data_IF_757389061838
#
_entry.id   IF_757389061838
#
_cell.length_a   1.000
_cell.length_b   1.000
_cell.length_c   1.000
_cell.angle_alpha   90.00
_cell.angle_beta   90.00
_cell.angle_gamma   90.00
#
_symmetry.space_group_name_H-M   'P 1'
#
loop_
_entity.id
_entity.type
_entity.pdbx_description
1 polymer ?
#
# COMPACT_ATOMS: atom_id res chain seq x y z
N UNK A 1 -15.46 13.62 -11.59
CA UNK A 1 -14.93 13.02 -12.07
C UNK A 1 -13.81 13.92 -13.49
N UNK A 2 -14.09 14.79 -13.77
CA UNK A 2 -13.40 15.15 -15.22
C UNK A 2 -11.80 15.29 -14.51
N UNK A 3 -12.29 15.91 -13.35
CA UNK A 3 -10.42 16.40 -12.88
C UNK A 3 -9.88 15.27 -12.28
N UNK A 4 -10.56 14.20 -11.84
CA UNK A 4 -9.86 12.89 -10.89
C UNK A 4 -10.20 11.53 -11.76
N UNK A 5 -9.73 11.14 -13.30
CA UNK A 5 -10.41 10.05 -13.92
C UNK A 5 -10.22 8.98 -13.19
N UNK A 6 -8.90 8.78 -13.18
CA UNK A 6 -8.16 7.77 -12.22
C UNK A 6 -9.23 7.25 -11.21
N UNK A 7 -10.13 7.84 -10.30
CA UNK A 7 -11.12 7.10 -9.26
C UNK A 7 -12.22 6.59 -10.21
N UNK A 8 -12.24 7.01 -12.06
CA UNK A 8 -13.26 6.00 -12.41
C UNK A 8 -13.89 5.07 -12.20
N UNK A 9 -12.90 3.88 -11.73
CA UNK A 9 -13.29 2.16 -11.11
C UNK A 9 -14.26 2.66 -9.59
N UNK A 10 -13.37 3.16 -8.51
CA UNK A 10 -14.07 3.14 -7.43
C UNK A 10 -15.63 4.23 -7.84
N UNK A 11 -16.03 4.90 -8.38
CA UNK A 11 -17.08 5.27 -8.89
C UNK A 11 -18.13 4.57 -9.60
N UNK A 12 -17.69 4.04 -10.61
CA UNK A 12 -18.31 2.75 -11.23
C UNK A 12 -19.15 1.57 -9.87
N UNK A 13 -17.86 1.28 -9.26
CA UNK A 13 -18.27 0.19 -7.68
C UNK A 13 -19.36 1.07 -6.86
N UNK A 14 -19.08 2.54 -6.91
CA UNK A 14 -20.12 2.75 -5.85
C UNK A 14 -21.32 3.34 -6.32
N UNK A 15 -21.70 3.19 -8.05
CA UNK A 15 -22.80 3.53 -8.30
C UNK A 15 -23.73 2.02 -8.71
N UNK A 16 -22.42 1.18 -8.91
CA UNK A 16 -23.32 -0.49 -8.21
C UNK A 16 -23.69 -1.09 -7.47
N UNK A 17 -22.95 -0.19 -6.50
CA UNK A 17 -23.65 -0.37 -4.87
C UNK A 17 -24.96 0.39 -4.61
N UNK A 18 -25.01 1.42 -4.47
CA UNK A 18 -25.90 2.70 -4.88
C UNK A 18 -27.18 1.65 -5.53
N UNK A 19 -27.26 0.66 -6.07
CA UNK A 19 -28.51 0.40 -6.87
C UNK A 19 -29.08 -0.56 -5.43
N UNK A 20 -28.16 -1.16 -4.89
CA UNK A 20 -29.36 -1.84 -3.72
C UNK A 20 -29.67 -0.96 -2.53
N UNK A 21 -29.17 0.20 -1.93
CA UNK A 21 -29.59 1.57 -1.42
C UNK A 21 -29.14 2.84 -1.74
N UNK A 22 -30.01 3.39 -2.55
CA UNK A 22 -29.58 4.90 -2.66
C UNK A 22 -28.69 5.72 -2.46
N UNK A 23 -29.68 5.54 -1.14
CA UNK A 23 -29.47 6.62 -0.06
C UNK A 23 -28.22 6.70 1.01
N UNK A 24 -27.31 5.87 0.77
CA UNK A 24 -26.66 5.24 1.68
C UNK A 24 -25.03 4.67 1.06
N UNK A 25 -24.43 4.86 2.08
CA UNK A 25 -23.14 4.85 1.82
C UNK A 25 -23.21 2.70 2.58
N UNK A 26 -24.10 2.04 2.89
CA UNK A 26 -24.04 1.20 3.89
C UNK A 26 -23.60 0.51 3.60
N UNK A 27 -24.06 -0.32 1.75
CA UNK A 27 -23.68 -1.03 0.74
C UNK A 27 -21.60 -1.15 0.50
N UNK A 28 -21.43 -0.06 0.67
CA UNK A 28 -20.15 -0.08 0.26
C UNK A 28 -19.32 -0.42 1.98
N UNK A 29 -20.19 -0.12 3.03
CA UNK A 29 -19.46 -0.50 4.54
C UNK A 29 -19.37 -1.85 4.29
N UNK A 30 -20.46 -2.30 3.92
CA UNK A 30 -20.86 -4.02 4.22
C UNK A 30 -19.83 -4.65 3.22
N UNK A 31 -19.41 -4.18 1.87
CA UNK A 31 -18.66 -4.47 1.22
C UNK A 31 -16.84 -4.41 2.16
N UNK A 32 -16.88 -3.30 2.56
CA UNK A 32 -15.39 -3.25 3.22
C UNK A 32 -15.35 -4.34 4.57
N UNK A 33 -16.46 -4.65 5.14
CA UNK A 33 -16.87 -6.14 6.12
C UNK A 33 -16.21 -7.56 5.75
N UNK A 34 -16.91 -7.20 4.57
CA UNK A 34 -16.45 -8.38 4.22
C UNK A 34 -15.02 -8.94 3.38
N UNK A 35 -14.60 -7.64 2.97
CA UNK A 35 -13.29 -7.55 2.42
C UNK A 35 -12.37 -7.69 3.61
N UNK A 36 -12.50 -6.97 4.83
CA UNK A 36 -12.03 -7.11 6.21
C UNK A 36 -11.56 -8.69 6.55
N UNK A 37 -12.81 -9.26 6.24
CA UNK A 37 -12.26 -10.78 7.02
C UNK A 37 -12.12 -11.51 5.94
N UNK A 38 -11.98 -10.83 4.84
CA UNK A 38 -11.09 -11.77 3.68
C UNK A 38 -9.59 -11.28 3.30
N UNK A 39 -9.27 -10.07 3.96
CA UNK A 39 -7.91 -9.68 4.05
C UNK A 39 -7.31 -10.61 5.64
N UNK A 40 -8.07 -10.80 6.45
CA UNK A 40 -7.62 -11.53 7.89
C UNK A 40 -6.98 -13.29 7.55
N UNK A 41 -8.11 -13.67 6.49
CA UNK A 41 -8.35 -15.09 5.96
C UNK A 41 -6.77 -15.01 5.23
N UNK A 42 -6.77 -14.21 4.19
CA UNK A 42 -5.63 -13.76 3.05
C UNK A 42 -4.13 -13.91 3.31
N UNK A 43 -4.51 -12.87 4.88
CA UNK A 43 -3.10 -13.15 5.95
C UNK A 43 -2.33 -14.41 6.22
N UNK A 44 -3.18 -15.45 6.63
CA UNK A 44 -3.19 -16.20 7.48
C UNK A 44 -2.64 -17.55 6.34
N UNK A 45 -3.46 -17.50 4.62
CA UNK A 45 -3.05 -18.15 3.86
C UNK A 45 -1.60 -17.74 3.15
N UNK A 46 -1.28 -16.15 3.15
CA UNK A 46 0.16 -16.09 2.67
C UNK A 46 1.23 -16.54 3.84
N UNK A 47 1.03 -16.30 5.07
CA UNK A 47 1.64 -17.08 5.88
C UNK A 47 2.32 -18.43 5.53
N UNK A 48 1.05 -19.48 5.45
CA UNK A 48 1.05 -20.85 5.26
C UNK A 48 2.17 -20.71 3.48
N UNK A 49 1.48 -20.04 2.86
CA UNK A 49 2.28 -20.17 1.08
C UNK A 49 3.98 -19.53 1.72
N UNK A 50 4.37 -19.15 2.91
CA UNK A 50 5.73 -18.60 3.45
C UNK A 50 6.22 -19.97 4.26
N UNK A 51 5.53 -20.83 4.62
CA UNK A 51 5.49 -22.19 5.23
C UNK A 51 5.71 -21.83 6.96
N UNK A 52 5.18 -20.60 7.69
CA UNK A 52 5.17 -20.64 8.60
C UNK A 52 4.08 -21.64 9.56
N UNK A 53 2.82 -22.56 8.97
CA UNK A 53 2.42 -23.30 9.75
C UNK A 53 1.40 -22.88 10.60
N UNK A 54 0.44 -23.46 11.19
CA UNK A 54 -0.62 -23.20 11.85
C UNK A 54 -0.53 -22.48 12.91
N UNK A 55 0.25 -22.36 13.20
CA UNK A 55 0.57 -20.91 14.56
C UNK A 55 0.85 -19.94 13.82
N UNK A 56 1.91 -19.62 12.90
CA UNK A 56 2.04 -18.45 12.03
C UNK A 56 0.82 -18.08 11.36
N UNK A 57 0.04 -18.96 10.43
CA UNK A 57 -1.18 -18.31 10.11
C UNK A 57 -2.04 -17.67 11.40
N UNK A 58 -2.16 -18.21 12.23
CA UNK A 58 -3.19 -18.04 13.54
C UNK A 58 -2.39 -16.47 13.89
N UNK A 59 -0.89 -16.45 13.96
CA UNK A 59 -0.40 -15.04 14.37
C UNK A 59 -0.51 -13.97 13.56
N UNK A 60 -0.39 -14.53 12.36
CA UNK A 60 -0.27 -13.28 10.92
C UNK A 60 -2.11 -12.76 11.49
N UNK A 61 -3.23 -13.73 10.95
CA UNK A 61 -4.77 -13.32 11.69
C UNK A 61 -5.09 -12.63 12.83
N UNK A 62 -4.29 -12.92 13.92
CA UNK A 62 -4.24 -11.94 14.87
C UNK A 62 -3.46 -10.75 15.27
N UNK A 63 -2.41 -10.86 14.16
CA UNK A 63 -1.92 -9.13 14.08
C UNK A 63 -2.63 -8.19 13.40
N UNK A 64 -3.35 -9.05 12.16
CA UNK A 64 -4.44 -8.18 11.52
C UNK A 64 -5.41 -8.17 12.26
N UNK A 65 -5.98 -8.79 13.30
CA UNK A 65 -7.50 -8.05 14.30
C UNK A 65 -7.16 -7.18 15.19
N UNK A 66 -5.93 -7.27 15.41
CA UNK A 66 -5.34 -6.46 17.17
C UNK A 66 -5.20 -5.27 16.12
N UNK A 67 -4.38 -5.04 14.87
CA UNK A 67 -3.88 -3.90 13.82
C UNK A 67 -5.65 -2.98 13.75
N UNK A 68 -5.78 -2.14 14.83
CA UNK A 68 -6.96 -1.12 14.55
C UNK A 68 -6.81 -0.71 13.26
N UNK A 69 -5.82 0.01 12.89
CA UNK A 69 -5.76 0.89 11.70
C UNK A 69 -6.66 0.37 10.27
N UNK A 70 -6.43 -0.94 10.05
CA UNK A 70 -7.35 -1.94 9.24
C UNK A 70 -8.85 -1.91 9.32
N UNK A 71 -9.24 -1.98 10.64
CA UNK A 71 -10.55 -1.79 10.96
C UNK A 71 -11.34 -0.19 10.76
N UNK A 72 -10.27 0.37 11.11
CA UNK A 72 -11.11 2.22 10.71
C UNK A 72 -11.49 2.65 9.64
N UNK A 73 -10.47 1.56 8.79
CA UNK A 73 -10.94 1.80 7.17
C UNK A 73 -11.89 0.93 6.81
N UNK A 74 -12.67 0.35 7.56
CA UNK A 74 -14.09 -0.46 7.16
C UNK A 74 -15.50 0.73 6.68
N UNK A 75 -15.32 1.70 7.50
CA UNK A 75 -16.43 2.23 7.76
C UNK A 75 -16.30 3.93 6.76
N UNK A 76 -14.42 3.86 6.08
CA UNK A 76 -14.39 4.61 4.65
C UNK A 76 -14.93 4.51 3.17
N UNK A 77 -15.71 5.21 3.03
CA UNK A 77 -16.06 4.64 1.38
C UNK A 77 -14.52 5.08 0.16
N UNK A 78 -13.85 4.27 0.32
CA UNK A 78 -12.24 4.22 -0.56
C UNK A 78 -12.24 2.71 -1.08
N UNK A 79 -11.42 2.93 -2.05
CA UNK A 79 -10.52 1.57 -2.46
C UNK A 79 -9.91 1.00 -1.72
N UNK A 80 -9.35 1.44 -0.53
CA UNK A 80 -8.14 1.22 0.05
C UNK A 80 -8.67 -0.60 0.71
N UNK A 81 -9.60 -1.03 1.62
CA UNK A 81 -9.99 -2.38 1.58
C UNK A 81 -9.86 -3.38 0.84
N UNK A 82 -11.04 -2.80 -0.19
CA UNK A 82 -11.11 -4.20 -0.87
C UNK A 82 -10.79 -4.25 -2.01
N UNK A 83 -9.33 -3.25 -2.34
CA UNK A 83 -8.39 -3.24 -3.58
C UNK A 83 -7.19 -4.21 -2.62
N UNK A 84 -6.69 -3.85 -1.48
CA UNK A 84 -6.11 -5.08 -0.65
C UNK A 84 -6.28 -6.11 -0.50
N UNK A 85 -7.91 -6.31 -0.54
CA UNK A 85 -8.32 -8.04 0.03
C UNK A 85 -8.30 -8.48 -1.48
N UNK A 86 -8.84 -8.12 -2.54
CA UNK A 86 -8.11 -8.59 -4.14
C UNK A 86 -7.40 -8.73 -4.13
N UNK A 87 -6.18 -7.83 -4.07
CA UNK A 87 -4.75 -7.99 -4.24
C UNK A 87 -4.14 -9.18 -3.97
N UNK A 88 -4.49 -8.87 -2.25
CA UNK A 88 -4.01 -10.40 -1.60
C UNK A 88 -4.23 -11.35 -2.14
N UNK A 89 -5.93 -12.07 -2.45
CA UNK A 89 -6.17 -13.11 -3.27
C UNK A 89 -5.69 -13.54 -4.31
N UNK A 90 -5.38 -12.18 -5.26
CA UNK A 90 -4.83 -12.42 -6.22
C UNK A 90 -2.81 -13.24 -6.42
N UNK A 91 -2.61 -12.60 -5.33
CA UNK A 91 -1.23 -13.18 -4.89
C UNK A 91 -1.06 -14.38 -4.30
N UNK A 92 -1.79 -14.73 -3.38
CA UNK A 92 -2.55 -16.32 -2.91
C UNK A 92 -2.47 -17.03 -4.26
N UNK A 93 -3.73 -16.93 -4.86
CA UNK A 93 -3.92 -17.52 -6.18
C UNK A 93 -2.98 -17.55 -7.11
N UNK A 94 -1.70 -16.76 -7.52
CA UNK A 94 -0.87 -16.61 -8.29
C UNK A 94 0.38 -17.65 -7.94
N UNK A 95 0.43 -17.55 -6.65
CA UNK A 95 1.27 -18.69 -5.90
C UNK A 95 1.21 -19.97 -6.15
N UNK A 96 0.09 -20.31 -5.80
CA UNK A 96 -0.58 -21.58 -5.77
C UNK A 96 -0.61 -22.16 -6.85
N UNK A 97 -1.16 -20.95 -8.13
CA UNK A 97 -0.96 -21.29 -9.76
C UNK A 97 0.85 -22.29 -10.40
N UNK A 98 1.40 -20.88 -9.61
CA UNK A 98 3.06 -21.39 -9.95
C UNK A 98 3.64 -22.71 -9.47
N UNK A 99 2.68 -23.39 -8.58
CA UNK A 99 2.84 -24.79 -7.63
C UNK A 99 2.09 -25.56 -8.22
N UNK A 100 1.01 -25.71 -8.31
CA UNK A 100 0.03 -26.19 -8.65
C UNK A 100 -0.63 -26.56 -10.09
N UNK A 101 -0.37 -25.59 -11.15
CA UNK A 101 -0.87 -25.08 -12.18
C UNK A 101 -2.34 -25.47 -12.85
N UNK A 102 -2.59 -25.55 -11.52
CA UNK A 102 -4.51 -25.66 -11.89
C UNK A 102 -5.06 -24.18 -12.54
N UNK A 103 -5.42 -23.81 -13.64
CA UNK A 103 -5.62 -23.08 -14.72
C UNK A 103 -6.62 -22.01 -13.63
N UNK A 104 -8.12 -22.73 -13.08
CA UNK A 104 -8.65 -21.65 -12.56
C UNK A 104 -8.17 -20.67 -11.28
N UNK A 105 -7.35 -21.31 -10.79
CA UNK A 105 -6.47 -20.22 -9.85
C UNK A 105 -5.72 -18.65 -10.57
N UNK A 106 -5.12 -19.10 -11.92
CA UNK A 106 -4.93 -17.99 -12.63
C UNK A 106 -6.19 -17.17 -13.43
N UNK A 107 -6.92 -18.04 -13.67
CA UNK A 107 -8.11 -16.85 -14.00
C UNK A 107 -8.61 -16.03 -12.68
N UNK A 108 -9.19 -16.62 -11.53
CA UNK A 108 -9.27 -16.13 -10.74
C UNK A 108 -8.36 -14.72 -10.22
N UNK A 109 -7.00 -15.57 -10.03
CA UNK A 109 -5.55 -14.32 -9.76
C UNK A 109 -6.34 -12.88 -10.81
N UNK A 110 -5.97 -13.21 -11.56
CA UNK A 110 -6.32 -12.32 -12.54
C UNK A 110 -7.64 -11.30 -12.81
N UNK A 111 -8.56 -12.00 -12.18
CA UNK A 111 -9.50 -11.25 -12.54
C UNK A 111 -9.32 -10.38 -10.65
N UNK A 112 -9.51 -10.69 -9.75
CA UNK A 112 -9.33 -10.00 -8.97
C UNK A 112 -7.91 -9.11 -8.68
N UNK A 113 -6.71 -9.37 -9.34
CA UNK A 113 -6.04 -8.36 -8.92
C UNK A 113 -6.80 -7.15 -10.44
N UNK A 114 -6.86 -7.46 -10.99
CA UNK A 114 -8.13 -6.48 -12.37
C UNK A 114 -8.91 -5.41 -11.64
N UNK A 115 -9.66 -6.12 -10.25
CA UNK A 115 -10.34 -5.55 -9.88
C UNK A 115 -9.82 -4.73 -8.72
N UNK A 116 -8.87 -5.21 -8.09
CA UNK A 116 -8.10 -4.37 -7.40
C UNK A 116 -7.52 -3.20 -7.85
N UNK A 117 -6.48 -3.12 -9.19
CA UNK A 117 -6.38 -1.88 -10.14
C UNK A 117 -7.74 -1.34 -10.40
N UNK A 118 -8.72 -1.65 -10.45
CA UNK A 118 -9.96 -0.90 -11.15
C UNK A 118 -10.31 0.13 -10.12
N UNK A 119 -10.36 -0.83 -8.94
CA UNK A 119 -10.92 0.24 -8.06
C UNK A 119 -10.13 1.06 -7.67
N UNK A 120 -8.79 1.08 -7.48
CA UNK A 120 -7.38 1.29 -6.99
C UNK A 120 -6.63 1.77 -7.34
N UNK A 121 -5.96 2.61 -8.37
CA UNK A 121 -4.71 2.58 -9.72
C UNK A 121 -3.30 2.19 -8.98
N UNK A 122 -3.46 2.94 -7.24
CA UNK A 122 -2.22 2.48 -6.53
C UNK A 122 -1.81 0.73 -5.88
N UNK A 123 -2.68 -0.52 -6.61
CA UNK A 123 -2.48 -1.32 -6.65
C UNK A 123 -2.05 -1.86 -7.82
N UNK A 124 -1.72 -1.26 -8.51
CA UNK A 124 -0.93 -1.02 -9.85
C UNK A 124 1.08 -1.71 -9.41
N UNK A 125 0.74 -1.48 -8.70
CA UNK A 125 2.67 -1.97 -7.76
C UNK A 125 2.53 -3.33 -7.40
N UNK A 126 1.07 -3.82 -6.96
CA UNK A 126 1.43 -5.33 -6.85
C UNK A 126 1.37 -6.06 -8.06
N UNK A 127 0.72 -5.54 -9.06
CA UNK A 127 0.04 -6.38 -10.30
C UNK A 127 1.19 -6.39 -10.77
N UNK A 128 2.24 -5.32 -10.99
CA UNK A 128 3.89 -5.15 -11.41
C UNK A 128 5.03 -6.28 -10.80
N UNK A 129 4.79 -6.24 -9.10
CA UNK A 129 5.56 -6.97 -8.62
C UNK A 129 4.90 -8.49 -8.49
N UNK A 130 3.79 -9.03 -8.80
CA UNK A 130 3.44 -10.37 -9.49
C UNK A 130 3.66 -10.32 -11.22
N UNK A 131 3.39 -9.50 -11.68
CA UNK A 131 4.61 -9.80 -13.32
C UNK A 131 5.85 -10.22 -13.30
N UNK A 132 6.72 -9.83 -12.51
CA UNK A 132 8.04 -9.89 -11.88
C UNK A 132 8.35 -11.22 -11.79
N UNK A 133 7.15 -11.93 -10.50
CA UNK A 133 7.45 -12.85 -9.42
C UNK A 133 7.05 -14.54 -10.92
N UNK A 134 5.93 -14.13 -11.40
CA UNK A 134 5.80 -14.82 -13.00
C UNK A 134 6.48 -15.26 -13.69
N UNK A 135 6.92 -14.04 -14.24
CA UNK A 135 8.13 -13.84 -15.06
C UNK A 135 9.88 -14.45 -14.74
N UNK A 136 10.05 -14.56 -13.38
CA UNK A 136 11.02 -15.01 -12.93
C UNK A 136 10.89 -16.98 -12.73
N UNK A 137 9.75 -17.04 -12.40
CA UNK A 137 8.96 -18.40 -12.51
C UNK A 137 8.96 -19.37 -13.88
N UNK A 138 8.18 -18.37 -14.71
CA UNK A 138 8.36 -19.02 -16.20
C UNK A 138 10.02 -18.98 -16.61
N UNK A 139 10.84 -18.38 -16.08
CA UNK A 139 12.74 -18.80 -16.65
C UNK A 139 12.78 -19.74 -15.82
N UNK A 140 12.24 -19.70 -14.59
CA UNK A 140 12.94 -21.26 -14.32
C UNK A 140 12.22 -22.91 -13.88
N UNK A 141 12.15 -23.07 -15.68
CA UNK A 141 11.27 -24.28 -16.26
C UNK A 141 10.03 -24.28 -16.20
N UNK A 142 9.62 -23.87 -15.20
CA UNK A 142 7.56 -23.40 -14.82
C UNK A 142 7.10 -22.61 -16.64
N UNK A 143 6.67 -24.13 -17.14
CA UNK A 143 6.75 -23.46 -18.70
C UNK A 143 4.81 -22.92 -18.42
N UNK A 144 4.45 -23.37 -17.76
CA UNK A 144 2.49 -22.99 -17.27
C UNK A 144 2.81 -21.39 -17.00
N UNK A 145 3.64 -20.96 -16.11
CA UNK A 145 3.54 -19.82 -15.91
C UNK A 145 3.66 -18.80 -16.84
N UNK A 146 4.34 -19.09 -17.79
CA UNK A 146 4.02 -18.19 -19.29
C UNK A 146 2.60 -17.82 -19.57
N UNK A 147 1.61 -18.73 -19.43
CA UNK A 147 -0.34 -17.91 -19.77
C UNK A 147 -0.53 -17.20 -18.52
N UNK A 148 -0.10 -17.59 -17.45
CA UNK A 148 -0.51 -16.55 -16.33
C UNK A 148 0.01 -15.39 -16.52
N UNK A 149 1.18 -14.83 -17.32
CA UNK A 149 2.13 -13.69 -17.11
C UNK A 149 1.36 -13.33 -18.38
N UNK A 150 1.25 -13.86 -19.27
CA UNK A 150 0.14 -13.32 -21.18
C UNK A 150 -0.93 -12.69 -20.50
N UNK A 151 -1.56 -12.79 -19.76
CA UNK A 151 -3.25 -12.92 -19.05
C UNK A 151 -2.79 -11.79 -17.96
N UNK A 152 -1.95 -11.31 -17.28
CA UNK A 152 -1.49 -10.41 -16.15
C UNK A 152 -0.80 -9.17 -17.38
N UNK A 153 -0.55 -8.96 -18.31
CA UNK A 153 0.04 -7.99 -19.14
C UNK A 153 -1.36 -7.11 -19.72
N UNK A 154 -2.38 -7.09 -19.50
CA UNK A 154 -3.32 -6.14 -19.93
C UNK A 154 -3.74 -5.97 -18.61
N UNK A 155 -3.58 -5.93 -17.89
CA UNK A 155 -4.89 -5.55 -16.17
C UNK A 155 -4.09 -4.01 -16.68
N UNK A 156 -2.92 -3.36 -16.85
CA UNK A 156 -2.51 -2.22 -16.37
C UNK A 156 -3.39 -1.56 -17.14
N UNK A 157 -2.84 -1.40 -18.57
CA UNK A 157 -3.89 -1.19 -19.60
C UNK A 157 -5.44 -0.22 -19.59
N UNK A 158 -6.07 -1.70 -19.08
CA UNK A 158 -7.26 -2.07 -19.06
C UNK A 158 -8.23 -1.41 -17.88
N UNK A 159 -7.50 -1.92 -16.74
CA UNK A 159 -8.49 -1.50 -15.70
C UNK A 159 -8.07 0.32 -15.45
N UNK A 160 -7.32 0.71 -16.05
CA UNK A 160 -7.41 2.15 -16.21
C UNK A 160 -8.15 2.42 -16.79
N UNK A 161 -8.28 2.27 -18.69
CA UNK A 161 -9.02 2.85 -19.80
C UNK A 161 -10.54 2.58 -19.14
N UNK A 162 -10.60 1.20 -18.99
CA UNK A 162 -12.05 0.44 -19.06
C UNK A 162 -13.06 1.66 -18.54
N UNK A 163 -13.00 1.88 -16.77
CA UNK A 163 -14.10 2.59 -16.53
C UNK A 163 -13.79 3.70 -16.69
N UNK A 164 -13.01 4.36 -17.38
CA UNK A 164 -13.34 6.00 -18.01
C UNK A 164 -14.26 5.66 -19.12
N UNK A 165 -13.91 4.73 -20.18
CA UNK A 165 -14.38 4.87 -21.58
C UNK A 165 -16.39 3.88 -20.81
N UNK A 166 -16.41 3.19 -20.54
CA UNK A 166 -17.64 2.95 -19.78
C UNK A 166 -18.64 3.95 -18.83
N UNK A 167 -17.97 5.17 -18.40
CA UNK A 167 -18.41 6.31 -17.71
C UNK A 167 -18.65 7.11 -19.06
N UNK A 168 -18.17 7.54 -19.91
CA UNK A 168 -17.85 8.06 -21.13
C UNK A 168 -19.24 8.28 -21.60
N UNK A 169 -19.27 6.66 -22.18
CA UNK A 169 -20.64 6.00 -22.87
C UNK A 169 -21.56 6.21 -22.34
N UNK A 170 -21.62 6.01 -20.66
CA UNK A 170 -22.79 6.37 -19.96
C UNK A 170 -23.03 8.26 -20.10
N UNK A 171 -22.07 8.74 -19.92
CA UNK A 171 -22.57 10.05 -19.93
C UNK A 171 -22.77 11.21 -20.80
N UNK A 172 -22.21 10.90 -22.18
CA UNK A 172 -21.56 11.50 -23.30
C UNK A 172 -20.79 12.45 -22.97
N UNK A 173 -20.42 12.70 -22.05
CA UNK A 173 -19.19 13.57 -21.31
C UNK A 173 -17.48 13.03 -21.60
N UNK A 174 -16.45 13.38 -22.22
CA UNK A 174 -15.17 13.42 -22.34
C UNK A 174 -14.26 13.05 -21.05
N UNK A 175 -13.90 12.41 -20.32
CA UNK A 175 -13.12 11.89 -19.08
C UNK A 175 -11.47 12.36 -19.68
N UNK A 176 -10.88 12.33 -20.14
CA UNK A 176 -9.45 12.49 -20.94
C UNK A 176 -8.56 13.68 -20.81
N UNK A 177 -9.10 14.42 -20.03
CA UNK A 177 -8.42 15.90 -19.72
C UNK A 177 -8.34 16.32 -18.03
N UNK A 178 -8.02 15.03 -17.70
CA UNK A 178 -7.45 15.18 -15.96
C UNK A 178 -6.43 15.43 -15.60
N UNK A 179 -6.48 16.05 -14.00
CA UNK A 179 -4.92 16.23 -13.82
C UNK A 179 -4.27 15.29 -14.33
N UNK A 180 -2.80 16.26 -14.57
CA UNK A 180 -1.80 15.13 -15.17
C UNK A 180 -0.73 14.34 -13.91
N UNK A 181 -0.41 12.93 -14.01
CA UNK A 181 0.58 12.22 -13.27
C UNK A 181 1.63 13.07 -12.95
N UNK A 182 2.30 13.17 -13.38
CA UNK A 182 3.64 14.43 -12.81
C UNK A 182 3.02 15.41 -12.08
N UNK A 183 2.35 16.30 -12.26
CA UNK A 183 2.08 17.08 -11.33
C UNK A 183 1.92 16.68 -9.57
N UNK A 184 1.35 15.41 -9.90
CA UNK A 184 1.16 14.71 -8.06
C UNK A 184 2.61 14.20 -8.14
N UNK A 185 3.20 13.99 -8.88
CA UNK A 185 5.50 13.60 -8.24
C UNK A 185 5.23 15.62 -7.96
N UNK A 186 5.52 16.02 -8.64
CA UNK A 186 5.75 17.48 -8.41
C UNK A 186 5.19 17.98 -7.19
N UNK A 187 4.09 17.66 -6.81
CA UNK A 187 3.97 17.82 -5.32
C UNK A 187 4.07 16.89 -4.53
N UNK A 188 4.30 15.77 -4.36
CA UNK A 188 5.33 15.24 -3.53
C UNK A 188 7.09 15.45 -3.19
N UNK A 189 7.02 16.20 -4.33
CA UNK A 189 8.27 16.64 -3.94
C UNK A 189 8.45 17.82 -3.39
N UNK A 190 7.51 18.50 -3.12
CA UNK A 190 7.61 19.75 -2.67
C UNK A 190 7.77 19.91 -0.73
N UNK A 191 8.22 21.25 -0.39
CA UNK A 191 8.30 21.16 1.02
C UNK A 191 6.79 21.37 1.36
N UNK A 192 5.86 21.86 0.92
CA UNK A 192 4.55 22.59 1.77
C UNK A 192 4.00 21.86 1.71
N UNK A 193 3.00 20.78 2.88
CA UNK A 193 2.08 20.77 3.18
C UNK A 193 1.84 20.44 4.59
N UNK A 194 0.38 20.57 4.70
CA UNK A 194 -0.17 20.37 5.93
C UNK A 194 0.35 19.46 6.86
N UNK A 195 1.00 18.31 6.72
CA UNK A 195 1.40 17.31 7.91
C UNK A 195 2.59 16.80 7.31
N UNK A 196 3.48 17.85 6.77
CA UNK A 196 4.80 17.85 5.95
C UNK A 196 5.56 17.83 4.89
N UNK A 197 6.45 17.42 4.78
CA UNK A 197 7.03 17.38 3.02
C UNK A 197 6.67 16.23 2.55
N UNK A 198 6.24 16.92 0.87
CA UNK A 198 5.11 15.81 -0.49
C UNK A 198 4.07 15.96 0.34
N UNK A 199 3.19 16.16 1.19
CA UNK A 199 1.73 16.20 1.99
C UNK A 199 0.43 17.17 0.73
N UNK A 200 -0.28 16.90 0.42
CA UNK A 200 -1.22 17.24 -0.56
C UNK A 200 -1.15 19.21 -0.05
N UNK A 201 -0.76 19.24 -0.87
CA UNK A 201 -0.92 21.59 -0.53
C UNK A 201 -1.51 21.88 -1.98
N UNK A 202 -2.46 21.42 -2.45
CA UNK A 202 -3.48 21.89 -3.35
C UNK A 202 -2.11 22.44 -4.83
N UNK A 203 -1.34 22.00 -4.87
CA UNK A 203 -0.41 22.46 -6.22
C UNK A 203 -1.35 21.85 -7.48
N UNK A 204 -1.84 20.40 -7.59
CA UNK A 204 -1.78 20.06 -8.87
C UNK A 204 -3.54 20.10 -8.77
N UNK A 205 -4.22 20.90 -7.73
CA UNK A 205 -5.47 21.98 -8.48
C UNK A 205 -5.19 23.38 -8.83
N UNK A 206 -4.21 23.75 -8.49
CA UNK A 206 -4.03 25.07 -8.85
C UNK A 206 -3.25 25.02 -10.27
N UNK A 207 -2.35 24.40 -10.54
CA UNK A 207 -1.67 24.10 -11.36
C UNK A 207 -2.49 23.84 -12.56
N UNK A 208 -3.50 23.16 -12.36
CA UNK A 208 -4.29 22.09 -13.39
C UNK A 208 -5.42 23.56 -13.69
N UNK A 209 -5.83 24.63 -13.11
CA UNK A 209 -6.84 25.68 -13.05
C UNK A 209 -6.14 26.45 -13.71
N UNK A 210 -4.68 26.90 -13.52
CA UNK A 210 -3.72 27.66 -14.48
C UNK A 210 -3.57 27.86 -15.41
N UNK A 211 -3.74 26.15 -15.85
CA UNK A 211 -3.05 26.05 -17.33
C UNK A 211 -4.60 25.53 -17.88
N UNK A 212 -5.80 26.64 -17.83
CA UNK A 212 -6.52 26.21 -18.51
C UNK A 212 -7.41 24.38 -18.56
N UNK A 213 -7.30 23.87 -17.54
CA UNK A 213 -7.69 22.53 -17.65
C UNK A 213 -6.61 21.75 -18.87
N UNK A 214 -5.98 22.19 -19.01
CA UNK A 214 -5.08 21.42 -20.42
C UNK A 214 -3.82 20.48 -19.40
N UNK A 215 -4.30 19.23 -19.51
CA UNK A 215 -3.13 18.37 -19.11
C UNK A 215 -1.45 18.43 -19.56
N UNK A 216 -1.95 19.07 -20.51
CA UNK A 216 -0.23 18.93 -21.38
C UNK A 216 0.57 20.19 -20.95
N UNK A 217 -0.29 21.40 -21.03
CA UNK A 217 0.52 22.65 -20.56
C UNK A 217 0.71 22.50 -18.77
N UNK A 218 -0.37 21.74 -17.86
CA UNK A 218 0.54 21.96 -15.95
C UNK A 218 1.49 20.91 -16.47
N UNK A 219 1.71 19.62 -17.53
CA UNK A 219 2.61 18.69 -17.01
C UNK A 219 4.01 19.55 -17.40
N UNK A 220 4.44 20.42 -18.33
CA UNK A 220 5.09 21.67 -18.69
C UNK A 220 5.24 22.20 -17.03
N UNK A 221 4.68 22.97 -16.41
CA UNK A 221 4.84 23.65 -15.39
C UNK A 221 5.36 22.63 -14.49
N UNK A 222 4.95 21.69 -14.55
CA UNK A 222 5.10 20.46 -12.99
C UNK A 222 6.80 19.87 -13.24
N UNK A 223 7.51 19.56 -14.74
CA UNK A 223 8.90 19.41 -14.76
C UNK A 223 9.31 20.20 -14.75
N UNK A 224 9.22 21.84 -14.95
CA UNK A 224 9.68 22.78 -14.39
C UNK A 224 10.40 22.92 -13.04
N UNK A 225 9.13 22.60 -12.33
CA UNK A 225 8.97 22.32 -10.99
C UNK A 225 9.92 21.55 -10.19
N UNK A 226 9.81 20.74 -11.18
CA UNK A 226 10.58 19.04 -10.61
C UNK A 226 12.31 19.53 -10.26
N UNK A 227 12.65 20.38 -12.15
CA UNK A 227 13.77 20.31 -12.49
C UNK A 227 14.69 21.57 -10.96
N UNK A 228 13.79 22.72 -11.21
CA UNK A 228 14.22 23.32 -10.02
C UNK A 228 14.70 22.72 -8.77
N UNK A 229 13.39 22.14 -8.26
CA UNK A 229 13.65 21.35 -6.90
C UNK A 229 14.91 20.43 -7.04
N UNK A 230 14.82 19.50 -7.72
CA UNK A 230 16.51 18.91 -7.90
C UNK A 230 18.17 19.84 -8.34
N UNK A 231 17.40 20.47 -8.53
CA UNK A 231 18.45 21.93 -8.80
C UNK A 231 19.11 22.36 -7.69
N UNK A 232 18.01 22.76 -6.77
CA UNK A 232 18.29 23.11 -5.25
C UNK A 232 18.72 22.07 -4.39
N UNK A 233 18.81 20.66 -4.31
CA UNK A 233 18.94 18.93 -3.68
C UNK A 233 20.88 18.95 -3.82
N UNK A 234 20.52 19.65 -5.45
CA UNK A 234 22.10 19.48 -5.79
C UNK A 234 23.16 20.47 -5.05
N UNK A 235 23.01 21.54 -5.09
CA UNK A 235 23.42 22.63 -4.49
C UNK A 235 23.07 22.34 -2.63
N UNK A 236 22.38 22.05 -2.42
CA UNK A 236 22.21 21.63 -0.44
C UNK A 236 21.92 20.26 -0.70
N UNK A 237 22.88 19.33 -0.77
CA UNK A 237 22.18 17.68 -0.27
C UNK A 237 21.34 17.58 1.24
N UNK A 238 21.94 18.25 2.23
CA UNK A 238 21.47 18.52 3.61
C UNK A 238 20.28 18.63 3.63
N UNK A 239 19.36 19.15 2.53
CA UNK A 239 18.22 19.56 2.36
C UNK A 239 17.26 18.70 1.87
N UNK A 240 17.83 17.84 0.77
CA UNK A 240 17.75 16.94 0.15
C UNK A 240 17.25 15.61 0.89
N UNK A 241 18.05 15.00 2.03
CA UNK A 241 17.71 14.24 3.03
C UNK A 241 17.34 14.40 3.89
N UNK A 242 16.78 15.30 4.43
CA UNK A 242 16.08 16.30 5.68
C UNK A 242 14.94 16.17 5.05
N UNK A 243 14.52 16.50 3.60
CA UNK A 243 13.09 16.42 3.05
C UNK A 243 12.95 15.19 3.08
N UNK A 244 13.57 14.29 2.21
CA UNK A 244 13.16 12.46 1.96
C UNK A 244 12.93 12.07 3.18
N UNK A 245 13.98 12.16 4.34
CA UNK A 245 13.51 11.29 5.79
C UNK A 245 12.79 11.88 6.46
N UNK A 246 11.96 12.73 6.58
CA UNK A 246 10.73 13.96 7.05
C UNK A 246 9.86 13.08 6.65
N UNK A 247 9.64 13.20 5.02
CA UNK A 247 8.74 12.32 4.54
C UNK A 247 8.20 11.41 4.48
N UNK A 248 9.39 10.58 4.74
CA UNK A 248 9.58 9.09 4.59
C UNK A 248 8.62 8.47 6.20
N UNK A 249 9.58 9.79 7.22
CA UNK A 249 9.04 9.72 8.06
C UNK A 249 7.19 9.85 8.83
N UNK A 250 6.84 10.62 8.03
CA UNK A 250 5.51 10.88 8.12
C UNK A 250 4.19 9.97 7.31
N UNK A 251 4.92 9.28 6.17
CA UNK A 251 4.04 8.37 5.91
C UNK A 251 4.07 6.77 6.01
N UNK A 252 5.24 6.21 6.73
CA UNK A 252 5.55 4.88 7.30
C UNK A 252 5.64 4.69 8.51
N UNK A 253 5.54 6.19 9.43
CA UNK A 253 6.03 5.95 10.61
C UNK A 253 4.43 6.19 11.55
N UNK A 254 3.51 6.68 10.97
CA UNK A 254 2.21 6.96 11.68
C UNK A 254 1.57 5.33 12.11
N UNK A 255 1.77 5.48 13.23
CA UNK A 255 1.46 4.10 14.09
C UNK A 255 -0.34 3.90 13.69
N UNK A 256 -1.48 4.92 13.24
CA UNK A 256 -2.65 4.59 12.83
C UNK A 256 -3.15 5.32 11.96
N UNK A 257 -2.15 5.25 10.59
CA UNK A 257 -1.99 5.53 9.19
C UNK A 257 -3.60 5.98 8.93
N UNK A 258 -3.88 7.26 9.46
CA UNK A 258 -4.79 8.22 9.27
C UNK A 258 -6.27 7.49 9.53
N UNK A 259 -6.42 6.50 10.62
CA UNK A 259 -7.55 5.50 10.46
C UNK A 259 -8.58 6.76 11.23
N UNK A 260 -7.88 7.21 12.69
CA UNK A 260 -8.87 8.10 13.29
C UNK A 260 -9.00 9.44 12.65
N UNK A 261 -8.28 10.34 11.86
CA UNK A 261 -8.15 11.75 11.30
C UNK A 261 -9.42 11.37 9.94
N UNK A 262 -9.49 10.08 9.60
CA UNK A 262 -10.37 9.73 8.55
C UNK A 262 -11.75 10.10 9.05
N UNK A 263 -11.52 8.93 9.97
CA UNK A 263 -13.52 9.23 10.67
C UNK A 263 -13.86 10.42 10.52
N UNK A 264 -13.01 11.20 11.75
CA UNK A 264 -13.81 12.39 12.34
C UNK A 264 -13.90 13.37 11.33
N UNK A 265 -13.03 13.34 10.16
CA UNK A 265 -13.28 14.07 8.82
C UNK A 265 -14.39 14.11 8.64
N UNK A 266 -14.93 12.27 8.30
CA UNK A 266 -16.47 11.69 7.66
C UNK A 266 -17.32 12.28 8.62
N UNK A 267 -17.08 12.26 9.95
CA UNK A 267 -18.30 12.78 10.66
C UNK A 267 -18.53 13.78 10.39
N UNK A 268 -17.83 15.04 10.65
CA UNK A 268 -17.69 16.25 10.52
C UNK A 268 -18.76 16.31 9.43
N UNK A 269 -18.26 15.80 7.94
CA UNK A 269 -18.85 16.23 6.58
C UNK A 269 -20.40 15.61 6.50
N UNK A 270 -20.73 14.52 7.29
CA UNK A 270 -21.73 13.97 7.14
C UNK A 270 -22.80 14.78 8.58
N UNK A 271 -22.47 15.52 9.35
CA UNK A 271 -22.90 16.31 10.39
C UNK A 271 -24.08 15.05 11.07
N UNK A 272 -23.56 13.75 11.38
CA UNK A 272 -24.59 12.67 11.66
C UNK A 272 -23.91 12.92 13.37
N UNK A 273 -24.82 12.75 14.51
CA UNK A 273 -24.96 12.72 15.83
C UNK A 273 -24.42 11.39 16.02
N UNK A 274 -23.09 11.32 16.68
CA UNK A 274 -22.31 10.00 17.10
C UNK A 274 -22.43 9.81 18.70
N UNK A 275 -22.67 8.65 19.15
CA UNK A 275 -22.58 8.48 20.96
C UNK A 275 -21.34 9.30 21.13
N UNK A 276 -21.59 10.02 22.24
CA UNK A 276 -20.22 10.54 22.92
C UNK A 276 -18.98 9.88 23.28
N UNK A 277 -19.15 8.51 23.59
CA UNK A 277 -18.24 7.40 23.31
C UNK A 277 -17.04 7.53 22.07
N UNK A 278 -17.88 7.39 21.02
CA UNK A 278 -17.04 7.28 19.83
C UNK A 278 -16.50 8.90 19.10
N UNK A 279 -17.44 10.33 19.75
CA UNK A 279 -16.78 11.39 19.66
C UNK A 279 -15.62 11.54 20.45
N UNK A 280 -15.12 10.72 21.83
CA UNK A 280 -14.08 11.06 22.37
C UNK A 280 -12.88 10.19 21.79
N UNK A 281 -13.18 9.41 21.19
CA UNK A 281 -12.41 8.37 20.44
C UNK A 281 -11.65 8.85 19.32
N UNK A 282 -12.56 9.32 18.40
CA UNK A 282 -12.72 10.13 17.62
C UNK A 282 -11.62 11.01 17.27
N UNK A 283 -11.34 11.87 18.53
CA UNK A 283 -10.74 12.63 19.39
C UNK A 283 -9.11 12.60 19.73
N UNK A 284 -8.69 10.94 19.60
CA UNK A 284 -7.10 10.21 20.05
C UNK A 284 -6.79 10.39 18.91
N UNK A 285 -6.72 11.51 17.50
CA UNK A 285 -5.96 11.89 17.20
C UNK A 285 -4.62 12.76 17.25
N UNK A 286 -3.78 12.02 17.35
CA UNK A 286 -2.07 12.71 17.97
C UNK A 286 -1.36 11.93 19.02
N UNK A 287 -0.60 12.72 19.33
CA UNK A 287 0.51 11.45 20.59
C UNK A 287 0.23 11.29 21.84
N UNK A 288 -0.77 10.08 22.12
CA UNK A 288 -1.09 9.63 22.96
C UNK A 288 -1.09 8.61 23.13
N UNK A 289 -1.77 7.72 24.02
CA UNK A 289 -1.47 6.49 24.54
C UNK A 289 -1.48 4.94 23.64
N UNK A 290 -2.92 5.43 23.25
CA UNK A 290 -3.16 4.51 21.58
C UNK A 290 -2.39 5.09 21.04
N UNK A 291 -1.49 6.14 20.11
CA UNK A 291 -0.51 6.14 19.19
C UNK A 291 0.77 5.42 19.88
N UNK A 292 0.93 5.43 20.66
CA UNK A 292 2.39 4.90 21.80
C UNK A 292 1.70 3.43 21.52
N UNK A 293 0.97 2.66 21.66
CA UNK A 293 1.04 1.22 21.71
C UNK A 293 0.66 0.68 20.13
N UNK A 294 0.64 1.54 19.23
CA UNK A 294 0.30 1.42 17.91
C UNK A 294 2.18 1.41 16.91
N UNK A 295 2.37 2.42 17.92
CA UNK A 295 3.88 2.87 17.49
C UNK A 295 5.00 1.87 18.20
N UNK A 296 4.58 0.69 19.10
CA UNK A 296 5.61 -0.21 19.54
C UNK A 296 5.03 -1.44 18.68
N UNK A 297 3.55 -1.40 18.21
CA UNK A 297 3.38 -2.72 17.76
C UNK A 297 4.24 -2.35 15.97
N UNK A 298 3.77 -1.26 15.82
CA UNK A 298 4.81 -1.00 13.92
C UNK A 298 6.30 -1.09 14.25
N UNK A 299 6.96 -1.02 15.79
CA UNK A 299 8.72 -0.76 15.61
C UNK A 299 8.70 -2.49 16.03
N UNK A 300 7.76 -3.38 15.97
CA UNK A 300 7.94 -5.00 16.41
C UNK A 300 7.96 -5.50 15.29
N UNK A 301 6.73 -5.10 14.78
CA UNK A 301 6.50 -5.63 12.98
C UNK A 301 7.95 -5.15 12.09
N UNK A 302 8.01 -3.73 12.31
CA UNK A 302 9.58 -3.32 11.34
C UNK A 302 10.75 -4.27 11.69
N UNK A 303 11.06 -4.37 13.09
CA UNK A 303 12.19 -5.26 13.84
C UNK A 303 12.21 -6.70 13.34
N UNK A 304 10.48 -7.06 13.38
CA UNK A 304 10.18 -8.66 12.69
C UNK A 304 11.06 -8.20 10.63
N UNK A 305 10.72 -7.56 9.60
CA UNK A 305 11.00 -7.29 9.13
C UNK A 305 12.55 -6.62 9.05
N UNK A 306 13.37 -6.33 9.70
CA UNK A 306 14.70 -6.20 9.90
C UNK A 306 15.57 -7.81 10.06
N UNK A 307 14.91 -8.62 11.18
CA UNK A 307 15.31 -10.11 11.48
C UNK A 307 15.37 -10.62 10.03
N UNK A 308 14.16 -10.60 9.22
CA UNK A 308 13.66 -11.13 8.40
C UNK A 308 15.02 -11.59 7.24
N UNK A 309 15.22 -9.57 7.05
CA UNK A 309 16.37 -9.44 5.94
C UNK A 309 17.63 -9.87 6.46
N UNK A 310 18.08 -9.82 7.80
CA UNK A 310 18.92 -9.93 7.59
C UNK A 310 19.39 -11.53 8.47
N UNK A 311 18.78 -12.39 8.75
CA UNK A 311 19.06 -13.41 9.41
C UNK A 311 19.34 -14.56 8.58
N UNK A 312 20.58 -15.39 8.70
CA UNK A 312 20.48 -16.69 7.71
C UNK A 312 19.71 -17.61 7.96
N UNK A 313 19.43 -18.11 6.16
CA UNK A 313 18.51 -19.32 6.73
C UNK A 313 18.95 -20.21 6.03
N UNK A 314 18.93 -21.73 6.61
CA UNK A 314 19.62 -22.87 5.70
C UNK A 314 18.37 -23.69 4.91
N UNK A 315 17.36 -23.04 4.62
CA UNK A 315 16.40 -23.42 3.90
C UNK A 315 16.87 -22.20 2.68
N UNK A 316 16.49 -23.24 1.29
CA UNK A 316 16.43 -22.31 0.56
C UNK A 316 15.05 -21.46 0.35
N UNK A 317 16.02 -20.06 0.21
CA UNK A 317 15.09 -18.92 0.25
C UNK A 317 13.59 -19.16 -0.82
N UNK A 318 12.65 -18.70 -0.28
CA UNK A 318 11.38 -19.43 -1.07
C UNK A 318 11.51 -18.09 -2.08
N UNK A 319 10.57 -18.42 -3.23
CA UNK A 319 10.55 -16.85 -4.50
C UNK A 319 9.75 -16.28 -4.21
N UNK A 320 8.67 -17.12 -2.65
CA UNK A 320 7.10 -16.17 -2.78
C UNK A 320 7.88 -14.56 -1.34
N UNK A 321 8.94 -15.11 -0.46
CA UNK A 321 9.83 -14.16 0.09
C UNK A 321 9.55 -12.53 -0.90
N UNK A 322 10.39 -13.31 -2.39
CA UNK A 322 11.21 -11.97 -3.00
C UNK A 322 9.99 -11.41 -3.21
N UNK A 323 8.64 -11.78 -3.47
CA UNK A 323 7.54 -11.43 -4.13
C UNK A 323 7.29 -10.11 -3.50
N UNK A 324 7.09 -10.60 -2.82
CA UNK A 324 6.48 -9.88 -1.26
C UNK A 324 7.56 -8.68 -0.88
N UNK A 325 8.99 -8.95 -0.77
CA UNK A 325 9.85 -8.01 -0.92
C UNK A 325 9.89 -6.81 -2.05
N UNK A 326 9.49 -7.68 -3.45
CA UNK A 326 9.72 -6.58 -4.59
C UNK A 326 8.45 -5.53 -4.54
N UNK A 327 6.89 -5.93 -3.92
CA UNK A 327 5.83 -5.46 -3.77
C UNK A 327 6.58 -4.07 -2.52
N UNK A 328 7.11 -4.62 -1.89
CA UNK A 328 7.12 -3.33 -0.54
C UNK A 328 8.39 -2.59 -0.61
N UNK A 329 9.11 -2.79 -2.01
CA UNK A 329 10.43 -1.67 -1.99
C UNK A 329 9.93 -1.31 -3.37
N UNK A 330 9.36 -1.92 -3.86
CA UNK A 330 8.06 -0.69 -5.20
C UNK A 330 7.36 0.12 -4.55
N UNK A 331 6.80 -0.47 -3.49
CA UNK A 331 5.73 0.69 -3.03
C UNK A 331 6.40 1.86 -2.29
N UNK A 332 7.31 1.67 -1.48
CA UNK A 332 8.13 2.55 -0.77
C UNK A 332 8.87 3.45 -1.80
N UNK A 333 9.64 3.16 -3.28
CA UNK A 333 10.34 3.86 -3.92
C UNK A 333 9.10 4.94 -4.80
N UNK A 334 7.96 4.22 -5.09
CA UNK A 334 7.12 5.03 -5.24
C UNK A 334 6.52 6.18 -4.56
N UNK A 335 5.97 5.61 -3.93
CA UNK A 335 6.30 6.62 -2.61
C UNK A 335 6.90 7.85 -1.87
N UNK A 336 7.76 7.53 -2.18
CA UNK A 336 9.02 8.26 -2.31
C UNK A 336 9.03 9.90 -2.63
N UNK A 337 8.86 9.34 -4.03
CA UNK A 337 8.43 10.59 -5.24
C UNK A 337 6.82 11.15 -5.63
N UNK A 338 5.71 9.89 -5.15
CA UNK A 338 4.19 10.24 -5.04
C UNK A 338 3.90 11.17 -4.05
N UNK A 339 2.56 11.86 -3.76
CA UNK A 339 2.32 12.45 -2.91
C UNK A 339 1.92 11.65 -1.56
N UNK A 340 2.50 12.03 -0.57
CA UNK A 340 2.52 11.65 0.96
C UNK A 340 1.40 11.48 1.25
N UNK A 341 1.09 10.38 1.78
CA UNK A 341 -0.19 10.15 2.82
C UNK A 341 0.58 8.45 3.44
N UNK A 342 0.53 8.48 4.57
CA UNK A 342 -0.01 7.16 5.11
C UNK A 342 -0.87 6.12 5.10
N UNK A 343 -1.74 6.69 4.75
CA UNK A 343 -2.93 5.79 4.12
C UNK A 343 -2.71 4.67 2.91
N UNK A 344 -1.45 5.53 2.42
CA UNK A 344 -1.06 4.45 0.79
C UNK A 344 0.18 3.93 1.19
N UNK A 345 0.55 3.83 2.10
CA UNK A 345 1.33 3.04 2.59
C UNK A 345 1.01 1.77 3.79
N UNK A 346 -0.23 1.93 4.00
CA UNK A 346 -0.98 0.68 4.77
C UNK A 346 -1.15 -0.61 4.22
N UNK A 347 -1.67 -0.62 2.78
CA UNK A 347 -1.16 -1.62 2.10
C UNK A 347 0.22 -2.61 1.95
N UNK A 348 0.90 -2.03 2.05
CA UNK A 348 2.19 -2.23 2.15
C UNK A 348 3.10 -2.76 3.63
N UNK A 349 2.40 -2.39 4.35
CA UNK A 349 2.75 -2.27 6.06
C UNK A 349 1.91 -3.14 5.98
N UNK A 350 0.95 -3.41 5.80
CA UNK A 350 0.06 -5.28 6.02
C UNK A 350 0.58 -6.63 5.29
N UNK A 351 1.17 -6.45 3.99
CA UNK A 351 2.43 -7.14 3.41
C UNK A 351 3.33 -7.53 4.62
N UNK A 352 4.15 -6.85 5.59
CA UNK A 352 5.10 -7.17 6.08
C UNK A 352 4.51 -7.89 7.23
N UNK A 353 3.45 -7.90 7.64
CA UNK A 353 3.46 -9.02 8.76
C UNK A 353 3.54 -10.48 8.88
N UNK A 354 3.64 -10.92 8.10
CA UNK A 354 4.25 -12.60 7.28
C UNK A 354 5.25 -12.48 7.49
N UNK A 355 6.22 -11.67 7.17
CA UNK A 355 7.62 -11.45 6.73
C UNK A 355 8.23 -11.46 8.28
N UNK A 356 7.65 -10.42 8.56
CA UNK A 356 8.10 -10.16 10.32
C UNK A 356 8.00 -11.54 11.08
N UNK A 357 7.02 -12.08 11.34
CA UNK A 357 6.67 -13.46 11.56
C UNK A 357 7.73 -14.51 11.18
N UNK A 358 7.97 -14.29 9.91
CA UNK A 358 9.08 -15.36 9.42
C UNK A 358 10.76 -14.79 10.13
N UNK A 359 10.53 -13.31 10.12
CA UNK A 359 12.03 -13.23 10.66
C UNK A 359 12.21 -13.46 12.16
N UNK A 360 11.30 -13.59 13.35
CA UNK A 360 11.13 -13.91 14.68
C UNK A 360 11.19 -15.08 14.15
N UNK A 361 10.76 -15.95 13.61
CA UNK A 361 11.30 -17.44 13.53
C UNK A 361 12.25 -18.08 13.17
N UNK A 362 13.02 -16.82 12.26
CA UNK A 362 14.25 -17.48 11.86
C UNK A 362 15.72 -17.33 13.12
N UNK A 363 15.00 -16.07 14.06
CA UNK A 363 16.03 -15.79 15.08
C UNK A 363 15.45 -17.16 16.44
N UNK A 364 14.25 -17.30 16.33
CA UNK A 364 13.73 -18.62 17.07
C UNK A 364 14.45 -20.51 16.93
N UNK A 365 14.61 -20.19 15.66
CA UNK A 365 15.38 -21.37 15.33
C UNK A 365 16.99 -20.98 15.83
N UNK A 366 17.60 -19.92 15.28
CA UNK A 366 19.34 -19.91 15.61
C UNK A 366 19.21 -19.94 16.91
N UNK A 367 18.38 -20.04 18.26
CA UNK A 367 18.60 -19.47 19.49
C UNK A 367 18.44 -20.88 19.69
N UNK A 368 17.89 -21.99 19.10
CA UNK A 368 17.51 -23.51 19.41
C UNK A 368 18.98 -24.36 19.11
N UNK A 369 20.02 -24.32 18.26
CA UNK A 369 20.34 -24.68 17.60
C UNK A 369 21.91 -23.51 17.41
N UNK A 370 23.14 -24.06 18.15
CA UNK A 370 24.41 -22.98 18.58
C UNK A 370 24.92 -23.80 17.45
N UNK A 371 25.18 -24.10 16.62
CA UNK A 371 25.84 -25.08 15.74
C UNK A 371 25.40 -23.50 14.63
N UNK A 372 24.50 -23.66 14.22
CA UNK A 372 23.53 -22.32 13.44
C UNK A 372 24.42 -21.14 13.32
N UNK A 373 24.42 -20.77 14.32
CA UNK A 373 25.52 -19.37 14.50
C UNK A 373 26.86 -19.70 13.45
N UNK A 374 27.77 -20.35 13.82
CA UNK A 374 29.11 -20.77 12.77
C UNK A 374 29.20 -20.65 11.38
N UNK A 375 27.55 -21.15 10.92
CA UNK A 375 26.79 -21.26 9.53
C UNK A 375 26.57 -19.34 8.87
N UNK A 376 26.77 -18.56 9.93
CA UNK A 376 27.07 -17.49 9.84
C UNK A 376 27.64 -16.81 9.11
N UNK A 377 27.25 -16.23 7.63
CA UNK A 377 27.75 -15.88 6.65
C UNK A 377 26.72 -14.06 6.40
N UNK A 378 28.06 -13.65 6.66
CA UNK A 378 27.56 -11.88 6.48
C UNK A 378 26.67 -11.84 5.02
N UNK A 379 25.59 -11.65 5.15
CA UNK A 379 24.80 -11.45 3.58
C UNK A 379 25.28 -10.52 2.89
N UNK A 380 25.90 -10.48 1.74
CA UNK A 380 26.83 -9.81 0.84
C UNK A 380 25.84 -8.84 0.19
N UNK A 381 24.60 -8.56 0.48
CA UNK A 381 23.45 -7.41 -0.29
C UNK A 381 23.39 -6.34 0.55
N UNK A 382 24.38 -5.76 0.71
CA UNK A 382 24.27 -4.64 1.34
C UNK A 382 22.68 -3.45 1.72
N UNK A 383 22.11 -3.56 -0.04
CA UNK A 383 21.03 -2.43 -0.38
C UNK A 383 19.36 -3.32 0.77
N UNK A 384 19.49 -4.59 0.66
CA UNK A 384 18.36 -5.22 1.56
C UNK A 384 18.03 -4.68 2.78
N UNK A 385 19.31 -4.45 3.21
CA UNK A 385 19.13 -3.66 5.04
C UNK A 385 18.69 -2.21 5.02
N UNK A 386 19.01 -1.78 4.05
CA UNK A 386 18.34 -0.64 4.11
C UNK A 386 17.74 0.55 4.25
N UNK A 387 16.46 -0.61 3.74
CA UNK A 387 14.89 -0.07 3.89
C UNK A 387 14.38 -0.36 5.03
N UNK A 388 14.36 -2.05 5.52
CA UNK A 388 13.87 -2.47 6.72
C UNK A 388 14.48 -1.80 7.86
N UNK A 389 16.19 -1.48 8.01
CA UNK A 389 16.39 -0.46 8.97
C UNK A 389 15.93 0.73 9.14
N UNK A 390 15.98 1.68 8.19
CA UNK A 390 15.20 2.86 7.93
C UNK A 390 13.93 2.90 8.28
N UNK A 391 12.61 1.82 7.79
CA UNK A 391 11.63 1.92 8.62
C UNK A 391 11.28 1.33 9.80
N UNK A 392 12.64 1.02 10.51
CA UNK A 392 12.02 0.34 11.94
C UNK A 392 12.71 2.29 12.66
N UNK A 393 14.31 2.62 12.35
CA UNK A 393 14.61 3.61 12.82
C UNK A 393 13.57 4.72 12.94
N UNK A 394 12.57 5.14 11.43
CA UNK A 394 11.52 5.80 11.66
C UNK A 394 10.68 6.22 12.39
N UNK A 395 10.36 4.51 12.53
CA UNK A 395 9.09 4.31 13.74
C UNK A 395 9.92 4.57 15.28
N UNK A 396 11.05 4.06 15.81
CA UNK A 396 11.50 4.36 16.57
C UNK A 396 11.68 6.16 17.16
N UNK A 397 11.97 6.40 15.85
CA UNK A 397 11.65 8.14 15.90
C UNK A 397 10.34 8.91 15.94
N UNK A 398 9.52 8.38 15.46
CA UNK A 398 7.71 8.50 15.00
C UNK A 398 7.23 9.58 16.12
N UNK A 399 7.81 9.76 17.04
CA UNK A 399 7.22 11.01 18.08
C UNK A 399 7.81 12.11 18.35
N UNK A 400 9.42 12.19 17.45
CA UNK A 400 9.42 13.41 17.14
C UNK A 400 9.30 13.84 15.60
N UNK A 401 9.10 13.06 14.66
CA UNK A 401 7.95 13.51 13.62
C UNK A 401 6.69 13.78 13.42
N UNK A 402 5.87 13.15 14.24
CA UNK A 402 4.71 13.49 14.46
C UNK A 402 4.17 14.66 15.26
N UNK A 403 3.63 15.55 13.87
CA UNK A 403 2.73 17.00 14.31
C UNK A 403 1.31 16.73 15.05
N UNK A 404 0.91 17.03 15.58
CA UNK A 404 -0.68 16.76 15.97
C UNK A 404 -1.24 17.75 15.05
N UNK A 405 -2.31 17.42 14.46
CA UNK A 405 -3.16 18.53 13.45
C UNK A 405 -4.55 19.04 14.50
#
# INVERSE_FOLDING_TARGET
MYIYPHQSGLLLLHLLLQKINPDTTLPFQFLNIFCYMGILYLLGELAEELGLGSSGCLAATCIGIVFLPLLLYVTFVYGTIPGLCFSLAGLVLSIRFCRDAKWYQAVLAVLFLFLAVLIKSNYQIFAIGLLLYVLYNSLQDKRHCWGLLVMLLPILPLAGKLPIFILEKWTGCSLHNGISAISWVAMGLRAGGPRGPGWYDKYTLKTYFSANLDPKAQSAVALDCISGIFRGYLMDPKSMVRFFVSKNATQWSDPLFQGIWLNRVMQRVSDTAVPQWVDHFLRLDGPNLLSSVFNLLQTLVYGGLVLWAWMPTNETRKSQEDLLAVILVGGFVFHTFWEAKSQYTLPYYVLIFPLALLGYRRLSLLQQDPNARLLWKPITGKLRFLMPVLLMLLALLSQVFWQPH
#
